data_IF_974558625354
#
_entry.id   IF_974558625354
#
_cell.length_a   1.000
_cell.length_b   1.000
_cell.length_c   1.000
_cell.angle_alpha   90.00
_cell.angle_beta   90.00
_cell.angle_gamma   90.00
#
_symmetry.space_group_name_H-M   'P 1'
#
loop_
_entity.id
_entity.type
_entity.pdbx_description
1 polymer ?
#
# COMPACT_ATOMS: atom_id res chain seq x y z
N UNK A 1 12.27 16.29 19.09
CA UNK A 1 10.99 15.34 18.49
C UNK A 1 9.37 15.65 18.38
N UNK A 2 8.81 15.21 17.30
CA UNK A 2 7.94 15.44 17.20
C UNK A 2 6.25 14.72 18.17
N UNK A 3 5.62 15.14 18.84
CA UNK A 3 4.66 14.25 19.74
C UNK A 3 3.22 14.58 19.17
N UNK A 4 3.44 13.60 18.42
CA UNK A 4 1.79 13.44 18.28
C UNK A 4 0.85 12.43 18.62
N UNK A 5 -0.04 13.59 18.96
CA UNK A 5 -1.12 12.18 20.03
C UNK A 5 -1.66 10.98 18.94
N UNK A 6 -1.97 9.96 19.98
CA UNK A 6 -1.89 8.39 19.22
C UNK A 6 -3.29 8.33 18.56
N UNK A 7 -3.92 7.84 17.78
CA UNK A 7 -4.75 7.35 17.51
C UNK A 7 -5.77 6.24 18.15
N UNK A 8 -6.75 6.56 17.78
CA UNK A 8 -7.98 5.99 19.11
C UNK A 8 -7.96 4.30 18.52
N UNK A 9 -8.45 4.41 17.06
CA UNK A 9 -9.10 3.24 16.03
C UNK A 9 -7.98 3.24 15.04
N UNK A 10 -7.71 2.87 14.05
CA UNK A 10 -7.37 2.91 13.00
C UNK A 10 -5.55 2.18 12.60
N UNK A 11 -5.05 2.73 11.97
CA UNK A 11 -3.59 2.26 11.19
C UNK A 11 -2.35 3.04 11.61
N UNK A 12 -1.35 2.54 11.77
CA UNK A 12 -0.02 3.41 12.01
C UNK A 12 1.00 2.23 10.63
N UNK A 13 1.20 2.95 9.84
CA UNK A 13 2.07 2.35 8.69
C UNK A 13 3.53 2.88 9.27
N UNK A 14 4.82 2.03 9.32
CA UNK A 14 5.95 2.04 9.78
C UNK A 14 6.34 1.58 8.55
N UNK A 15 8.13 2.32 8.71
CA UNK A 15 9.33 1.64 7.72
C UNK A 15 9.13 2.04 6.49
N UNK A 16 7.95 2.96 5.87
CA UNK A 16 7.87 3.68 4.68
C UNK A 16 9.08 4.44 4.28
N UNK A 17 9.57 3.61 2.71
CA UNK A 17 10.63 4.74 2.59
C UNK A 17 10.66 5.83 1.78
N UNK A 18 11.65 7.11 2.75
CA UNK A 18 11.35 7.90 3.01
C UNK A 18 11.30 8.33 1.59
N UNK A 19 10.20 9.81 1.27
CA UNK A 19 9.70 10.42 0.00
C UNK A 19 8.99 9.70 -0.88
N UNK A 20 8.55 8.76 0.30
CA UNK A 20 7.34 7.89 -0.78
C UNK A 20 5.90 7.64 -0.08
N UNK A 21 5.99 8.13 1.13
CA UNK A 21 4.45 8.24 2.16
C UNK A 21 3.25 8.75 1.50
N UNK A 22 3.65 9.59 0.48
CA UNK A 22 2.48 10.74 -0.22
C UNK A 22 1.79 9.68 -1.19
N UNK A 23 2.48 8.88 -2.04
CA UNK A 23 2.50 7.93 -2.67
C UNK A 23 1.71 6.89 -2.27
N UNK A 24 2.25 6.29 -1.20
CA UNK A 24 1.38 5.35 0.04
C UNK A 24 -0.37 6.47 0.19
N UNK A 25 -0.37 7.19 0.50
CA UNK A 25 -1.36 7.87 0.70
C UNK A 25 -2.54 8.14 -0.17
N UNK A 26 -1.86 8.46 -1.90
CA UNK A 26 -2.66 8.24 -2.72
C UNK A 26 -2.73 7.13 -3.39
N UNK A 27 -1.93 5.99 -3.03
CA UNK A 27 -2.59 4.65 -3.81
C UNK A 27 -3.27 3.82 -2.85
N UNK A 28 -3.58 4.91 -1.33
CA UNK A 28 -4.60 4.06 -0.74
C UNK A 28 -6.06 4.43 -0.74
N UNK A 29 -5.97 5.73 -1.78
CA UNK A 29 -7.24 6.46 -1.67
C UNK A 29 -7.85 7.00 -1.03
N UNK A 30 -6.62 7.50 -0.01
CA UNK A 30 -7.30 8.20 1.28
C UNK A 30 -7.36 9.92 0.94
N UNK A 31 -7.17 10.55 -0.10
CA UNK A 31 -7.14 11.38 -0.33
C UNK A 31 -8.97 12.07 -0.86
N UNK A 32 -9.63 10.66 -0.89
CA UNK A 32 -10.93 11.00 -1.34
C UNK A 32 -11.57 9.99 0.42
N UNK A 33 -11.38 10.05 0.95
CA UNK A 33 -11.45 9.48 2.27
C UNK A 33 -11.55 10.45 3.16
N UNK A 34 -12.66 10.56 4.55
CA UNK A 34 -12.80 11.41 5.58
C UNK A 34 -12.54 11.05 6.82
N UNK A 35 -10.73 10.94 6.53
CA UNK A 35 -10.35 10.14 7.53
C UNK A 35 -9.16 11.38 7.98
N UNK A 36 -8.80 10.93 9.39
CA UNK A 36 -7.84 11.81 9.89
C UNK A 36 -6.74 11.01 9.59
N UNK A 37 -5.89 11.97 9.22
CA UNK A 37 -3.71 11.35 8.60
C UNK A 37 -3.17 12.16 8.84
N UNK A 38 -1.92 11.57 10.08
CA UNK A 38 -0.84 12.31 10.18
C UNK A 38 0.34 11.64 9.24
N UNK A 39 0.96 12.35 8.78
CA UNK A 39 2.12 12.38 7.66
C UNK A 39 3.31 12.64 8.10
N UNK A 40 4.45 11.87 8.86
CA UNK A 40 5.73 12.35 9.59
C UNK A 40 6.47 12.22 8.51
N UNK A 41 7.59 12.45 8.06
CA UNK A 41 8.23 12.68 6.90
C UNK A 41 9.80 12.30 7.23
N UNK A 42 10.85 11.97 6.83
CA UNK A 42 12.14 11.90 6.74
C UNK A 42 12.43 11.81 8.39
N UNK A 43 11.70 10.55 9.39
CA UNK A 43 12.59 10.29 10.29
C UNK A 43 13.56 8.90 10.29
N UNK A 44 14.40 9.88 11.38
CA UNK A 44 15.48 8.87 11.42
C UNK A 44 15.00 7.44 12.01
N UNK A 45 16.42 6.59 11.25
CA UNK A 45 15.80 5.12 11.04
C UNK A 45 16.91 4.56 11.75
N UNK A 46 17.07 3.40 12.23
CA UNK A 46 18.52 2.45 12.76
C UNK A 46 18.15 1.60 11.30
N UNK A 47 16.87 1.25 10.67
CA UNK A 47 17.09 -0.07 9.67
C UNK A 47 17.75 0.46 8.57
N UNK A 48 16.81 2.43 8.23
CA UNK A 48 16.52 2.24 7.06
C UNK A 48 17.72 3.46 6.51
N UNK A 49 18.30 4.14 7.61
CA UNK A 49 18.56 5.44 7.74
C UNK A 49 17.59 6.86 7.87
N UNK A 50 16.45 6.97 7.00
CA UNK A 50 15.40 7.67 6.90
C UNK A 50 14.55 6.93 6.45
N UNK A 51 12.53 6.96 6.66
CA UNK A 51 11.50 6.64 6.96
C UNK A 51 10.62 7.74 7.25
N UNK A 52 9.45 6.90 6.38
CA UNK A 52 8.25 8.25 6.57
C UNK A 52 7.43 7.38 7.75
N UNK A 53 6.15 8.05 8.23
CA UNK A 53 5.53 7.11 9.08
C UNK A 53 4.14 7.80 8.83
N UNK A 54 2.94 6.57 8.80
CA UNK A 54 1.54 6.91 7.87
C UNK A 54 0.60 6.80 9.59
N UNK A 55 -0.15 7.70 10.10
CA UNK A 55 -1.56 7.43 11.19
C UNK A 55 -2.74 7.66 10.28
N UNK A 56 -3.31 6.65 10.72
CA UNK A 56 -4.67 6.91 10.11
C UNK A 56 -6.14 6.37 10.98
N UNK A 57 -5.82 7.12 11.17
CA UNK A 57 -7.73 7.16 12.32
C UNK A 57 -8.82 7.01 11.36
N UNK A 58 -9.19 5.25 11.02
CA UNK A 58 -10.14 4.74 10.47
C UNK A 58 -11.10 3.47 10.98
N UNK A 59 -12.28 3.64 11.08
CA UNK A 59 -12.52 2.24 11.63
C UNK A 59 -11.63 0.80 10.79
N UNK A 60 -11.52 -0.10 11.67
CA UNK A 60 -10.62 -1.60 11.43
C UNK A 60 -11.56 -2.29 10.61
N UNK A 61 -10.43 -2.68 9.47
CA UNK A 61 -11.13 -3.14 7.72
C UNK A 61 -11.42 -2.06 7.15
N UNK A 62 -11.12 -1.15 6.79
CA UNK A 62 -10.90 -0.06 5.97
C UNK A 62 -10.18 0.35 4.68
N UNK A 63 -9.01 -0.39 5.19
CA UNK A 63 -7.44 -0.54 4.33
C UNK A 63 -7.43 -2.01 4.27
N UNK A 64 -7.24 -1.69 2.49
CA UNK A 64 -6.30 -3.24 1.91
C UNK A 64 -4.95 -3.39 2.46
N UNK A 65 -4.91 -4.29 3.08
CA UNK A 65 -3.89 -4.79 3.18
C UNK A 65 -2.92 -5.42 2.58
N UNK A 66 -3.61 -6.26 1.39
CA UNK A 66 -3.27 -6.77 -0.28
C UNK A 66 -2.60 -5.38 -0.70
N UNK A 67 -3.65 -4.61 -1.01
CA UNK A 67 -3.29 -3.45 -1.91
C UNK A 67 -1.86 -2.95 -1.57
N UNK A 68 -1.66 -2.27 0.02
CA UNK A 68 -0.37 -1.91 0.57
C UNK A 68 0.60 -2.90 0.54
N UNK A 69 0.32 -3.96 0.75
CA UNK A 69 1.75 -4.87 -0.05
C UNK A 69 2.08 -5.24 -1.06
N UNK A 70 1.33 -4.89 -2.27
CA UNK A 70 1.64 -4.78 -3.24
C UNK A 70 2.81 -3.47 -3.57
N UNK A 71 1.79 -2.31 -2.84
CA UNK A 71 2.63 -1.16 -3.07
C UNK A 71 4.38 -1.44 -2.64
N UNK A 72 4.50 -1.44 -1.11
CA UNK A 72 5.69 -1.68 -1.05
C UNK A 72 5.57 -2.80 0.42
N UNK A 73 5.58 -4.25 0.33
CA UNK A 73 5.59 -5.00 1.28
C UNK A 73 6.85 -4.58 2.56
N UNK A 74 7.92 -3.46 2.43
CA UNK A 74 8.35 -3.91 3.67
C UNK A 74 7.91 -3.10 4.88
N UNK A 75 6.92 -2.16 4.24
CA UNK A 75 6.31 -1.26 5.24
C UNK A 75 4.91 -2.40 6.42
N UNK A 76 5.69 -2.00 7.99
CA UNK A 76 4.78 -2.81 8.73
C UNK A 76 3.91 -1.83 8.94
N UNK A 77 3.06 -2.68 9.76
CA UNK A 77 1.59 -2.16 10.30
C UNK A 77 0.78 -1.89 11.45
N UNK A 78 0.96 -1.49 12.04
CA UNK A 78 0.42 -1.73 13.64
C UNK A 78 -1.26 -1.04 13.16
N UNK A 79 -1.70 -1.91 14.00
CA UNK A 79 -3.60 -2.29 14.00
C UNK A 79 -3.43 -1.64 15.21
N UNK A 80 -4.51 -0.36 15.68
CA UNK A 80 -5.01 0.39 17.09
C UNK A 80 -6.45 -0.28 17.21
N UNK A 81 -6.93 -0.35 18.20
CA UNK A 81 -7.91 -0.77 18.77
C UNK A 81 -8.34 -0.31 19.97
N UNK A 82 -8.93 0.95 20.83
CA UNK A 82 -8.91 1.33 22.17
C UNK A 82 -7.56 2.42 22.74
N UNK A 83 -7.14 2.45 21.47
CA UNK A 83 -5.89 3.53 21.90
C UNK A 83 -4.59 2.97 22.00
N UNK A 84 -4.46 1.57 22.02
CA UNK A 84 -3.75 0.19 22.37
C UNK A 84 -3.64 -0.44 20.78
N UNK A 85 -2.01 -0.48 20.66
CA UNK A 85 -1.88 -1.56 19.54
C UNK A 85 -2.35 -3.25 19.66
N UNK A 86 -3.32 -3.67 19.14
CA UNK A 86 -3.69 -4.54 18.99
C UNK A 86 -3.35 -5.65 18.29
N UNK A 87 -2.52 -5.90 17.32
CA UNK A 87 -1.93 -6.18 16.33
C UNK A 87 -0.36 -5.62 15.54
N UNK A 88 0.37 -6.51 15.30
CA UNK A 88 1.29 -5.96 14.36
C UNK A 88 1.68 -6.82 13.44
N UNK A 89 1.17 -6.25 12.45
CA UNK A 89 1.40 -7.30 10.64
C UNK A 89 2.49 -7.01 9.80
N UNK A 90 3.55 -7.98 9.43
CA UNK A 90 3.98 -7.52 8.55
C UNK A 90 3.66 -7.74 7.26
N UNK A 91 3.86 -7.08 5.94
CA UNK A 91 3.14 -7.23 5.22
C UNK A 91 3.62 -8.32 4.06
N UNK A 92 3.37 -8.83 3.35
CA UNK A 92 3.56 -9.95 2.31
C UNK A 92 3.13 -9.24 0.47
N UNK A 93 3.83 -9.55 -0.10
CA UNK A 93 3.62 -9.46 -1.66
C UNK A 93 2.01 -10.37 -2.07
N UNK A 94 1.06 -10.21 -2.10
CA UNK A 94 -0.24 -10.82 -2.70
C UNK A 94 0.09 -11.40 -3.66
N UNK A 95 -0.23 -12.73 -3.61
CA UNK A 95 -0.79 -13.72 -4.87
C UNK A 95 -0.95 -12.63 -6.01
N UNK A 96 -2.26 -12.33 -6.21
CA UNK A 96 -2.89 -11.48 -6.89
C UNK A 96 -3.81 -10.20 -6.52
N UNK A 97 -3.55 -9.53 -7.51
CA UNK A 97 -4.29 -8.46 -7.29
C UNK A 97 -5.33 -7.55 -8.24
N UNK A 98 -6.30 -7.33 -8.12
CA UNK A 98 -7.75 -7.02 -8.70
C UNK A 98 -8.06 -6.09 -8.85
N UNK A 99 -8.41 -5.26 -10.22
CA UNK A 99 -8.46 -3.72 -10.25
C UNK A 99 -7.90 -2.48 -9.41
N UNK A 100 -6.65 -3.20 -9.31
CA UNK A 100 -5.08 -2.07 -8.17
C UNK A 100 -4.74 -1.25 -9.47
N UNK A 101 -4.22 -1.89 -10.47
CA UNK A 101 -3.41 -1.51 -11.33
C UNK A 101 -3.91 -2.13 -12.82
N UNK A 102 -3.85 -1.26 -13.54
CA UNK A 102 -4.46 -1.41 -15.50
C UNK A 102 -3.35 -2.22 -16.30
N UNK A 103 -3.57 -2.75 -16.89
CA UNK A 103 -2.78 -3.68 -18.11
C UNK A 103 -2.66 -1.90 -19.17
N UNK A 104 -1.36 -2.01 -19.42
CA UNK A 104 -1.22 -0.88 -20.74
C UNK A 104 -0.64 -1.49 -21.71
N UNK A 105 -0.97 -2.53 -22.02
CA UNK A 105 -1.13 -2.82 -23.44
C UNK A 105 -2.41 -3.22 -24.22
N UNK A 106 -2.37 -2.03 -25.35
CA UNK A 106 -3.45 -1.44 -26.26
C UNK A 106 -4.15 -2.78 -26.81
N UNK A 107 -3.58 -3.93 -27.01
CA UNK A 107 -3.96 -5.71 -27.67
C UNK A 107 -4.73 -6.30 -26.47
N UNK A 108 -4.23 -5.92 -25.35
CA UNK A 108 -5.38 -6.46 -24.17
C UNK A 108 -6.34 -6.30 -24.18
N UNK A 109 -7.32 -7.44 -23.55
CA UNK A 109 -8.62 -7.47 -23.90
C UNK A 109 -9.34 -6.74 -22.71
N UNK A 110 -8.68 -6.63 -21.45
CA UNK A 110 -8.70 -5.61 -20.69
C UNK A 110 -8.66 -4.07 -20.63
N UNK A 111 -8.06 -4.16 -21.90
CA UNK A 111 -8.00 -2.77 -22.55
C UNK A 111 -8.96 -2.34 -23.46
N UNK A 112 -9.57 -2.97 -24.48
CA UNK A 112 -10.08 -3.07 -25.30
C UNK A 112 -11.65 -3.35 -24.74
N UNK A 113 -12.39 -4.34 -23.90
CA UNK A 113 -13.05 -4.32 -23.06
C UNK A 113 -13.66 -3.51 -22.25
N UNK A 114 -14.84 -2.52 -21.78
CA UNK A 114 -14.83 -2.14 -20.82
C UNK A 114 -15.65 -3.12 -19.73
N UNK A 115 -15.46 -3.01 -18.45
CA UNK A 115 -16.40 -3.86 -17.65
C UNK A 115 -15.48 -5.10 -17.24
N UNK A 116 -14.52 -5.39 -17.60
CA UNK A 116 -13.94 -6.65 -17.56
C UNK A 116 -12.41 -6.31 -16.36
N UNK A 117 -12.05 -7.23 -15.13
CA UNK A 117 -11.67 -6.53 -14.23
C UNK A 117 -10.24 -6.81 -14.43
N UNK A 118 -9.40 -6.05 -14.24
CA UNK A 118 -7.97 -5.66 -14.25
C UNK A 118 -7.45 -6.42 -13.35
N UNK A 119 -6.41 -7.86 -13.92
CA UNK A 119 -6.15 -8.70 -12.97
C UNK A 119 -4.46 -9.25 -12.89
N UNK A 120 -3.47 -9.11 -11.80
CA UNK A 120 -2.25 -8.63 -12.06
C UNK A 120 -2.03 -9.81 -11.25
N UNK A 121 -0.91 -11.20 -11.71
CA UNK A 121 -0.82 -12.48 -11.03
C UNK A 121 0.61 -12.13 -10.70
N UNK A 122 1.40 -12.64 -9.31
CA UNK A 122 2.64 -12.70 -9.16
C UNK A 122 3.40 -13.73 -9.74
N UNK A 123 4.14 -13.43 -10.55
CA UNK A 123 4.87 -14.41 -11.32
C UNK A 123 6.51 -14.65 -11.00
N UNK A 124 6.93 -13.63 -9.71
CA UNK A 124 8.47 -13.60 -9.60
C UNK A 124 8.72 -12.85 -8.39
N UNK A 125 8.44 -13.79 -6.99
CA UNK A 125 8.40 -13.08 -5.57
C UNK A 125 9.36 -12.56 -5.32
N UNK A 126 10.97 -12.86 -5.95
CA UNK A 126 11.87 -12.35 -5.22
C UNK A 126 12.12 -10.67 -5.75
N UNK A 127 11.57 -10.67 -7.19
CA UNK A 127 12.07 -9.37 -8.03
C UNK A 127 10.55 -8.53 -7.89
N UNK A 128 9.37 -9.14 -7.37
CA UNK A 128 8.15 -8.51 -7.03
C UNK A 128 7.25 -8.21 -8.65
N UNK A 129 7.60 -9.51 -9.29
CA UNK A 129 7.16 -8.91 -10.98
C UNK A 129 5.81 -9.19 -10.84
N UNK A 130 4.97 -8.57 -11.25
CA UNK A 130 3.38 -9.48 -11.69
C UNK A 130 3.31 -8.81 -13.38
N UNK A 131 2.30 -9.95 -13.84
CA UNK A 131 1.98 -9.81 -15.14
C UNK A 131 0.62 -9.71 -15.39
N UNK A 132 -0.05 -9.14 -16.47
CA UNK A 132 -1.20 -9.34 -16.83
C UNK A 132 -2.07 -10.83 -16.73
N UNK A 133 -3.04 -11.26 -16.04
CA UNK A 133 -3.46 -12.73 -15.85
C UNK A 133 -3.89 -12.70 -17.43
N UNK A 134 -4.02 -11.95 -18.23
CA UNK A 134 -4.73 -12.10 -19.46
C UNK A 134 -4.00 -12.15 -21.07
N UNK A 135 -2.91 -10.86 -20.93
CA UNK A 135 -2.24 -11.21 -21.71
C UNK A 135 -0.73 -11.20 -21.40
N UNK A 136 -0.25 -11.58 -20.35
CA UNK A 136 0.70 -11.76 -19.39
C UNK A 136 2.34 -10.64 -19.69
N UNK A 137 1.55 -9.08 -19.88
CA UNK A 137 2.27 -8.24 -20.10
C UNK A 137 2.95 -7.99 -18.61
N UNK A 138 4.09 -7.54 -17.99
CA UNK A 138 4.38 -7.23 -17.22
C UNK A 138 4.33 -6.00 -16.93
N UNK A 139 4.08 -5.72 -15.34
CA UNK A 139 3.84 -4.10 -14.95
C UNK A 139 4.84 -3.59 -14.35
N UNK A 140 5.01 -2.49 -15.30
CA UNK A 140 6.04 -1.31 -14.94
C UNK A 140 6.31 -0.45 -13.47
N UNK A 141 6.54 -0.82 -12.60
CA UNK A 141 6.56 0.01 -11.63
C UNK A 141 6.91 1.38 -11.46
N UNK A 142 8.23 1.97 -12.84
CA UNK A 142 9.03 2.64 -12.54
C UNK A 142 8.08 3.48 -13.68
N UNK A 143 6.82 3.99 -13.86
CA UNK A 143 6.22 4.46 -14.66
C UNK A 143 5.28 5.58 -13.68
#
# INVERSE_FOLDING_TARGET
>A
MLNISGIHEGYVLDHIKAGTSLDVFHNLGLDDKNYTVAVIMNVKSNKMGRKDILKIECPIGSIDLDVLGFIDHNITVDIVEDGNIAEKRKLTLPVEVKNVIHCHNPRCITTIEQGLPSVFVLTDKENAVYRCKYCEEKYDRKK
#
